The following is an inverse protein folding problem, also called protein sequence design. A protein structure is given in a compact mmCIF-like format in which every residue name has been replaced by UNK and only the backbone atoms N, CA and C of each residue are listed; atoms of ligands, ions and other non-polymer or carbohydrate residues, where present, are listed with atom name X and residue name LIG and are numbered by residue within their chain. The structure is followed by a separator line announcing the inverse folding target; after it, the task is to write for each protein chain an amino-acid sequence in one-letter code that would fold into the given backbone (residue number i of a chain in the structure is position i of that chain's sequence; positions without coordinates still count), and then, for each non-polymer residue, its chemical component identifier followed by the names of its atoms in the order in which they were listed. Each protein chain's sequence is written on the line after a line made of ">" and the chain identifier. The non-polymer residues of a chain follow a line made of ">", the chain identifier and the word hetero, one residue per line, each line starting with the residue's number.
data_IF_030554432488
#
_entry.id   IF_030554432488
#
_cell.length_a   1.000
_cell.length_b   1.000
_cell.length_c   1.000
_cell.angle_alpha   90.00
_cell.angle_beta   90.00
_cell.angle_gamma   90.00
#
_symmetry.space_group_name_H-M   'P 1'
#
loop_
_entity.id
_entity.type
_entity.pdbx_description
1 polymer ?
#
# COMPACT_ATOMS: atom_id res chain seq x y z
N UNK A 1 -28.79 -23.49 -28.36
CA UNK A 1 -27.98 -22.30 -29.35
C UNK A 1 -27.57 -21.46 -27.90
N UNK A 2 -25.98 -22.25 -27.78
CA UNK A 2 -25.15 -21.54 -26.55
C UNK A 2 -24.95 -20.18 -26.75
N UNK A 3 -24.95 -19.37 -25.44
CA UNK A 3 -25.06 -17.82 -25.43
C UNK A 3 -23.82 -17.49 -26.04
N UNK A 4 -23.33 -16.35 -27.20
CA UNK A 4 -22.25 -16.19 -27.49
C UNK A 4 -21.34 -15.23 -26.33
N UNK A 5 -21.62 -15.20 -24.99
CA UNK A 5 -20.82 -14.96 -24.01
C UNK A 5 -20.08 -16.33 -23.16
N UNK A 6 -21.12 -17.58 -23.38
CA UNK A 6 -20.27 -18.70 -22.88
C UNK A 6 -19.38 -18.94 -24.07
N UNK A 7 -19.10 -19.03 -25.23
CA UNK A 7 -18.26 -19.27 -26.03
C UNK A 7 -17.07 -18.55 -25.47
N UNK A 8 -17.10 -16.70 -25.16
CA UNK A 8 -16.18 -16.57 -24.85
C UNK A 8 -15.46 -16.73 -23.78
N UNK A 9 -16.18 -16.79 -22.71
CA UNK A 9 -16.02 -18.05 -21.16
C UNK A 9 -14.59 -18.99 -21.80
N UNK A 10 -15.18 -20.28 -22.54
CA UNK A 10 -14.64 -21.04 -22.95
C UNK A 10 -13.16 -20.88 -23.22
N UNK A 11 -12.97 -19.34 -24.47
CA UNK A 11 -11.83 -19.42 -24.79
C UNK A 11 -10.83 -18.84 -24.17
N UNK A 12 -11.19 -18.23 -23.23
CA UNK A 12 -10.49 -17.38 -21.95
C UNK A 12 -9.79 -18.57 -20.89
N UNK A 13 -10.51 -19.55 -20.86
CA UNK A 13 -10.42 -20.59 -19.61
C UNK A 13 -9.12 -21.29 -20.26
N UNK A 14 -7.70 -20.93 -19.35
CA UNK A 14 -6.30 -21.87 -19.40
C UNK A 14 -6.69 -23.19 -18.82
N UNK A 15 -8.10 -23.43 -17.99
CA UNK A 15 -7.84 -24.89 -17.09
C UNK A 15 -7.62 -26.01 -17.91
N UNK A 16 -8.98 -26.02 -18.72
CA UNK A 16 -9.05 -27.35 -19.67
C UNK A 16 -7.69 -27.61 -20.51
N UNK A 17 -7.02 -26.35 -20.69
CA UNK A 17 -5.57 -26.44 -21.64
C UNK A 17 -5.04 -27.63 -21.18
N UNK A 18 -4.40 -28.51 -22.48
CA UNK A 18 -3.59 -29.50 -21.64
C UNK A 18 -1.83 -28.68 -21.64
N UNK A 19 -1.42 -29.10 -20.31
CA UNK A 19 -0.16 -28.40 -19.56
C UNK A 19 1.13 -29.38 -19.28
N UNK A 20 1.44 -30.34 -21.29
CA UNK A 20 2.63 -30.99 -21.00
C UNK A 20 4.15 -30.75 -20.42
N UNK A 21 4.56 -29.23 -20.75
CA UNK A 21 5.35 -29.01 -19.68
C UNK A 21 5.57 -28.37 -18.15
N UNK A 22 4.23 -28.92 -18.10
CA UNK A 22 3.91 -29.00 -16.12
C UNK A 22 4.18 -30.77 -15.31
N UNK A 23 5.39 -30.81 -14.62
CA UNK A 23 5.49 -31.73 -14.07
C UNK A 23 4.43 -32.27 -13.19
N UNK A 24 3.97 -33.59 -13.45
CA UNK A 24 2.57 -34.36 -12.85
C UNK A 24 2.84 -34.27 -11.22
N UNK A 25 4.19 -34.63 -10.85
CA UNK A 25 4.35 -35.02 -8.81
C UNK A 25 4.17 -33.69 -8.39
N UNK A 26 4.61 -32.40 -9.26
CA UNK A 26 4.42 -31.26 -8.43
C UNK A 26 3.74 -31.07 -7.28
N UNK A 27 3.70 -30.90 -6.02
CA UNK A 27 2.69 -30.69 -4.99
C UNK A 27 2.77 -29.38 -4.61
N UNK A 28 1.84 -28.48 -4.69
CA UNK A 28 2.08 -26.92 -4.01
C UNK A 28 1.93 -26.92 -2.87
N UNK A 29 2.78 -26.04 -2.45
CA UNK A 29 2.66 -25.59 -0.62
C UNK A 29 1.72 -25.17 -0.34
N UNK A 30 0.81 -25.44 0.39
CA UNK A 30 -0.58 -24.49 0.98
C UNK A 30 0.09 -23.68 1.52
N UNK A 31 0.87 -23.19 2.46
CA UNK A 31 1.58 -22.03 3.09
C UNK A 31 2.63 -21.49 2.15
N UNK A 32 2.48 -21.36 1.09
CA UNK A 32 3.09 -20.18 0.35
C UNK A 32 2.86 -18.43 0.12
N UNK A 33 1.98 -18.84 0.28
CA UNK A 33 1.03 -17.02 0.00
C UNK A 33 1.51 -16.80 1.62
N UNK A 34 2.80 -15.91 2.13
CA UNK A 34 2.49 -14.86 3.11
C UNK A 34 2.29 -13.58 3.35
N UNK A 35 1.87 -13.46 4.47
CA UNK A 35 1.77 -11.66 4.44
C UNK A 35 3.23 -10.85 4.63
N UNK A 36 3.39 -9.97 4.67
CA UNK A 36 4.55 -8.79 4.86
C UNK A 36 5.06 -9.34 5.84
N UNK A 37 4.18 -8.91 6.67
CA UNK A 37 4.70 -9.30 7.98
C UNK A 37 5.09 -10.24 8.45
N UNK A 38 5.22 -11.19 8.04
CA UNK A 38 5.29 -12.58 7.92
C UNK A 38 6.89 -12.93 7.78
N UNK A 39 6.76 -12.63 6.57
CA UNK A 39 8.06 -12.12 5.32
C UNK A 39 9.20 -11.42 6.20
N UNK A 40 9.07 -10.34 6.64
CA UNK A 40 9.82 -9.49 7.60
C UNK A 40 10.22 -10.20 9.04
N UNK A 41 9.40 -10.92 9.46
CA UNK A 41 9.37 -11.42 10.75
C UNK A 41 10.15 -12.81 10.34
N UNK A 42 9.72 -13.69 9.53
CA UNK A 42 11.37 -14.45 8.99
C UNK A 42 12.59 -14.30 8.95
N UNK A 43 12.68 -13.19 8.42
CA UNK A 43 14.18 -11.87 7.83
C UNK A 43 14.43 -11.77 9.04
N UNK A 44 14.44 -11.32 10.10
CA UNK A 44 14.94 -10.51 11.50
C UNK A 44 15.30 -12.13 11.85
N UNK A 45 14.13 -13.06 12.37
CA UNK A 45 14.83 -13.70 12.81
C UNK A 45 15.56 -15.36 12.53
N UNK A 46 15.70 -14.99 11.20
CA UNK A 46 17.43 -15.48 10.55
C UNK A 46 18.21 -14.68 10.41
N UNK A 47 18.43 -13.25 10.74
CA UNK A 47 19.39 -12.41 10.99
C UNK A 47 20.08 -12.69 12.01
N UNK A 48 19.00 -13.30 12.95
CA UNK A 48 19.87 -13.18 14.52
C UNK A 48 20.46 -14.38 14.68
N UNK A 49 20.01 -15.90 13.95
CA UNK A 49 20.80 -17.09 14.10
C UNK A 49 22.20 -17.25 13.07
N UNK A 50 22.09 -16.79 12.23
CA UNK A 50 23.32 -16.85 11.27
C UNK A 50 23.13 -15.87 10.36
N UNK A 51 24.87 -15.18 10.70
CA UNK A 51 25.21 -14.39 9.31
C UNK A 51 24.95 -14.26 7.89
N UNK A 52 23.94 -14.02 7.61
CA UNK A 52 23.49 -13.65 5.85
C UNK A 52 24.59 -13.75 4.99
N UNK A 53 24.74 -14.33 3.59
CA UNK A 53 25.46 -14.74 3.48
C UNK A 53 25.19 -12.90 2.39
N UNK A 54 26.29 -12.35 2.10
CA UNK A 54 25.72 -10.72 1.35
C UNK A 54 25.01 -11.00 0.53
N UNK A 55 25.08 -12.09 -0.41
CA UNK A 55 24.23 -12.15 -2.01
C UNK A 55 22.80 -12.41 -1.50
N UNK A 56 22.16 -12.82 -0.56
CA UNK A 56 21.11 -13.23 -0.45
C UNK A 56 20.08 -12.24 -0.53
N UNK A 57 19.09 -11.75 -1.43
CA UNK A 57 18.46 -10.43 -1.75
C UNK A 57 17.56 -10.45 0.08
N UNK A 58 17.41 -9.91 0.89
CA UNK A 58 15.65 -9.68 1.97
C UNK A 58 15.19 -8.83 0.94
N UNK A 59 13.71 -8.32 1.38
CA UNK A 59 12.64 -7.67 1.79
C UNK A 59 13.16 -6.81 1.84
N UNK A 60 13.76 -6.19 3.01
CA UNK A 60 14.39 -4.82 2.76
C UNK A 60 15.60 -4.66 2.61
N UNK A 61 16.29 -5.23 1.87
CA UNK A 61 17.35 -4.91 0.68
C UNK A 61 16.73 -4.40 -0.45
N UNK A 62 15.39 -5.09 -0.75
CA UNK A 62 14.80 -4.58 -1.82
C UNK A 62 13.24 -3.33 -1.85
N UNK A 63 13.35 -3.23 -0.83
CA UNK A 63 12.56 -1.96 -0.83
C UNK A 63 13.57 -0.46 -0.60
N UNK A 64 12.80 0.42 -0.73
CA UNK A 64 13.73 1.64 -0.90
C UNK A 64 14.00 1.90 0.07
N UNK A 65 15.43 2.91 0.32
CA UNK A 65 15.63 3.05 2.14
C UNK A 65 14.68 4.52 2.14
N UNK A 66 14.56 5.09 3.15
CA UNK A 66 13.54 6.60 3.51
C UNK A 66 14.19 7.32 3.15
N UNK A 67 13.65 8.49 2.76
CA UNK A 67 14.25 9.55 2.11
C UNK A 67 14.28 10.49 3.29
N UNK A 68 15.65 11.09 3.03
CA UNK A 68 16.10 11.83 4.25
C UNK A 68 16.25 13.52 3.96
N UNK A 69 15.50 13.71 2.98
CA UNK A 69 14.90 15.29 2.55
C UNK A 69 13.86 15.63 2.70
N UNK A 70 13.93 17.15 3.64
CA UNK A 70 12.30 17.36 4.00
C UNK A 70 11.40 17.35 2.97
N UNK A 71 9.89 17.01 3.38
CA UNK A 71 8.87 17.03 1.96
C UNK A 71 8.52 18.47 1.96
N UNK A 72 8.18 18.85 0.41
CA UNK A 72 7.46 19.99 0.77
C UNK A 72 5.61 19.90 1.02
N UNK A 73 5.64 21.10 2.05
CA UNK A 73 4.20 21.01 2.58
C UNK A 73 3.28 21.98 1.39
N UNK A 74 2.13 20.99 1.34
CA UNK A 74 1.12 21.38 0.17
C UNK A 74 0.12 21.49 0.98
N UNK A 75 -0.94 22.41 1.01
CA UNK A 75 -2.52 22.24 0.97
C UNK A 75 -3.22 21.05 1.37
N UNK A 76 -3.95 20.75 1.71
CA UNK A 76 -4.64 19.47 1.76
C UNK A 76 -5.84 19.19 1.39
N UNK A 77 -6.40 21.19 1.07
CA UNK A 77 -8.12 20.76 0.09
C UNK A 77 -7.20 21.58 -1.09
N UNK A 78 -6.27 22.12 -1.39
CA UNK A 78 -6.17 22.95 -3.09
C UNK A 78 -4.98 22.39 -3.44
N UNK A 79 -4.43 21.74 -2.95
CA UNK A 79 -3.25 21.56 -3.51
C UNK A 79 -2.18 22.63 -3.57
N UNK A 80 -2.50 23.70 -3.30
CA UNK A 80 -1.06 24.65 -3.46
C UNK A 80 -0.09 24.56 -2.09
N UNK A 81 0.53 25.47 -2.06
CA UNK A 81 1.59 25.74 -0.90
C UNK A 81 1.01 25.93 0.42
N UNK A 82 1.40 25.22 1.24
CA UNK A 82 0.71 24.86 2.61
C UNK A 82 1.93 25.61 3.78
N UNK A 83 2.04 26.75 4.11
CA UNK A 83 2.71 27.36 4.98
C UNK A 83 2.09 26.93 6.22
N UNK A 84 1.29 27.16 6.59
CA UNK A 84 0.27 26.79 7.89
C UNK A 84 -0.74 25.48 7.98
N UNK A 85 -0.30 25.48 9.30
CA UNK A 85 -1.18 24.38 9.86
C UNK A 85 -1.93 24.28 10.96
N UNK A 86 -3.25 24.14 11.12
CA UNK A 86 -4.60 24.52 12.30
C UNK A 86 -4.10 23.06 13.27
N UNK A 87 -3.65 23.96 14.45
CA UNK A 87 -3.48 22.94 15.48
C UNK A 87 -5.02 21.61 15.99
N UNK A 88 -5.69 22.42 15.68
CA UNK A 88 -7.12 21.54 16.08
C UNK A 88 -7.36 20.07 15.23
N UNK A 89 -7.33 20.78 13.76
CA UNK A 89 -7.53 19.53 12.41
C UNK A 89 -6.40 18.78 12.38
N UNK A 90 -4.86 19.68 12.26
CA UNK A 90 -4.28 19.15 11.67
C UNK A 90 -3.85 19.21 10.33
N UNK A 91 -4.77 20.02 9.79
CA UNK A 91 -4.91 20.06 8.03
C UNK A 91 -3.93 21.53 8.17
N UNK A 92 -3.23 21.40 6.29
CA UNK A 92 -2.41 22.19 6.32
C UNK A 92 -3.27 23.09 5.01
N UNK A 93 -3.03 24.64 5.49
CA UNK A 93 -3.88 25.90 4.50
C UNK A 93 -2.70 26.68 3.94
N UNK A 94 -2.87 26.88 2.47
CA UNK A 94 -2.59 27.93 2.26
C UNK A 94 -2.90 29.57 2.37
N UNK A 95 -4.41 29.93 2.56
CA UNK A 95 -4.65 31.46 2.86
C UNK A 95 -5.77 30.90 4.29
N UNK A 96 -6.54 32.49 4.13
CA UNK A 96 -7.42 32.54 5.33
C UNK A 96 -9.04 32.01 4.82
N UNK A 97 -9.03 32.08 3.39
CA UNK A 97 -10.34 31.16 3.05
C UNK A 97 -10.32 30.00 3.00
N UNK A 98 -8.94 29.49 2.67
CA UNK A 98 -9.62 27.96 3.25
C UNK A 98 -9.68 27.38 4.52
N UNK A 99 -9.09 28.34 5.24
CA UNK A 99 -9.27 28.31 6.94
C UNK A 99 -10.43 28.36 7.20
N UNK A 100 -11.25 29.50 7.03
CA UNK A 100 -12.52 29.48 7.02
C UNK A 100 -13.67 28.60 6.97
N UNK A 101 -13.32 27.49 5.70
CA UNK A 101 -13.66 26.09 5.00
C UNK A 101 -13.65 25.21 5.87
N UNK A 102 -11.98 25.24 6.44
CA UNK A 102 -11.35 24.38 7.79
C UNK A 102 -12.36 24.83 8.97
N UNK A 103 -12.81 25.74 9.13
CA UNK A 103 -13.68 25.93 10.33
C UNK A 103 -14.95 25.25 10.45
N UNK A 104 -15.69 25.53 9.29
CA UNK A 104 -17.34 25.49 9.06
C UNK A 104 -17.54 24.03 8.70
N UNK A 105 -16.63 23.14 8.37
CA UNK A 105 -16.01 21.76 8.07
C UNK A 105 -17.26 20.45 8.48
N UNK A 106 -17.79 19.71 8.45
CA UNK A 106 -18.69 18.95 9.51
C UNK A 106 -17.28 18.06 9.86
N UNK A 107 -17.62 17.37 11.11
CA UNK A 107 -17.19 16.97 11.59
C UNK A 107 -16.53 15.31 11.09
N UNK A 108 -15.64 15.20 11.00
CA UNK A 108 -14.73 13.61 10.35
C UNK A 108 -14.23 13.58 8.93
N UNK A 109 -15.05 14.90 8.30
CA UNK A 109 -14.18 15.11 7.02
C UNK A 109 -12.56 15.60 7.38
N UNK A 110 -12.20 16.55 7.92
CA UNK A 110 -11.00 16.41 7.86
C UNK A 110 -9.93 15.13 8.74
N UNK A 111 -10.42 13.77 8.98
CA UNK A 111 -10.12 12.73 9.43
C UNK A 111 -9.79 12.18 7.26
N UNK A 112 -10.70 12.38 6.58
CA UNK A 112 -10.62 11.59 5.46
C UNK A 112 -9.29 12.50 4.82
N UNK A 113 -9.57 13.74 4.90
CA UNK A 113 -8.26 14.72 3.87
C UNK A 113 -6.76 13.78 4.69
N UNK A 114 -6.80 13.89 6.08
CA UNK A 114 -5.87 13.20 6.81
C UNK A 114 -5.35 11.92 6.33
N UNK A 115 -6.39 11.16 6.07
CA UNK A 115 -6.52 9.81 5.33
C UNK A 115 -5.49 9.73 4.49
N UNK A 116 -6.03 10.22 3.36
CA UNK A 116 -5.21 10.74 1.78
C UNK A 116 -3.80 11.45 2.18
N UNK A 117 -3.71 12.14 3.09
CA UNK A 117 -1.72 12.26 3.65
C UNK A 117 -1.07 11.60 4.10
N UNK A 118 -2.32 10.38 4.39
CA UNK A 118 -1.37 8.97 5.32
C UNK A 118 -1.01 9.20 6.70
N UNK A 119 -1.69 10.47 7.50
CA UNK A 119 -1.83 11.06 8.93
C UNK A 119 -2.72 10.83 9.50
N UNK A 120 -3.86 10.24 9.03
CA UNK A 120 -4.72 10.22 9.98
C UNK A 120 -5.05 9.03 11.36
N UNK A 121 -5.32 9.80 12.47
CA UNK A 121 -5.24 8.75 13.86
C UNK A 121 -6.97 7.68 13.85
N UNK A 122 -6.13 6.70 13.75
CA UNK A 122 -7.63 5.55 14.37
C UNK A 122 -7.17 5.15 15.66
N UNK A 123 -8.27 5.56 16.60
CA UNK A 123 -7.75 5.24 17.79
C UNK A 123 -8.68 3.16 18.09
N UNK A 124 -7.79 2.97 18.29
CA UNK A 124 -8.07 0.99 18.59
C UNK A 124 -7.99 0.84 19.98
#
# INVERSE_FOLDING_TARGET
>A
MVSSSQSLLDTVDIGPLQKPFKNPQFKRNPRRNKTLRQILTHETQLRHSQPLLLDVPTYNSIEASPSLFPHAKWCDITGLHGLYTDPKTGLRFHNKEVFAVIKNMTQGVEQQYLQMRGSQVMLR
#
